data_IF_173919043734
#
_entry.id   IF_173919043734
#
_cell.length_a   1.000
_cell.length_b   1.000
_cell.length_c   1.000
_cell.angle_alpha   90.00
_cell.angle_beta   90.00
_cell.angle_gamma   90.00
#
_symmetry.space_group_name_H-M   'P 1'
#
loop_
_entity.id
_entity.type
_entity.pdbx_description
1 polymer ?
#
# COMPACT_ATOMS: atom_id res chain seq x y z
N UNK A 1 7.30 7.84 2.63
CA UNK A 1 6.41 9.38 2.28
C UNK A 1 5.40 8.78 1.31
N UNK A 2 4.33 8.98 0.67
CA UNK A 2 3.00 8.48 -0.48
C UNK A 2 2.75 9.54 -0.91
N UNK A 3 2.07 9.94 -1.81
CA UNK A 3 1.58 10.46 -2.55
C UNK A 3 0.15 10.34 -2.29
N UNK A 4 -1.18 11.23 -2.52
CA UNK A 4 -2.59 10.39 -2.50
C UNK A 4 -2.89 11.01 -4.08
N UNK A 5 -4.01 10.66 -4.24
CA UNK A 5 -4.82 10.80 -5.74
C UNK A 5 -4.67 12.42 -6.32
N UNK A 6 -4.94 13.35 -5.19
CA UNK A 6 -4.46 15.07 -5.66
C UNK A 6 -3.13 15.48 -5.62
N UNK A 7 -2.36 14.37 -5.88
CA UNK A 7 -0.50 14.88 -5.91
C UNK A 7 -0.18 15.34 -4.51
N UNK A 8 -0.73 15.48 -3.24
CA UNK A 8 -0.29 15.74 -2.22
C UNK A 8 0.42 14.75 -1.27
N UNK A 9 2.16 14.97 -0.89
CA UNK A 9 2.36 14.09 0.02
C UNK A 9 1.62 13.84 1.13
N UNK A 10 1.93 12.79 1.52
CA UNK A 10 1.32 11.90 3.39
C UNK A 10 2.05 11.54 3.50
N UNK A 11 2.31 11.83 4.88
CA UNK A 11 3.41 10.58 5.81
C UNK A 11 2.63 9.61 6.67
N UNK A 12 2.87 8.75 6.80
CA UNK A 12 1.95 7.48 7.89
C UNK A 12 3.54 6.45 7.68
N UNK A 13 2.80 5.34 8.62
CA UNK A 13 3.63 3.77 8.73
C UNK A 13 2.39 3.13 7.99
N UNK A 14 2.97 1.78 7.45
CA UNK A 14 2.32 0.89 6.88
C UNK A 14 3.05 -0.56 7.47
N UNK A 15 2.09 -1.33 7.80
CA UNK A 15 2.61 -2.88 8.47
C UNK A 15 1.72 -3.46 7.40
N UNK A 16 2.60 -4.69 6.31
CA UNK A 16 1.76 -5.26 5.77
C UNK A 16 1.98 -6.93 6.17
N UNK A 17 1.03 -7.49 6.03
CA UNK A 17 1.42 -9.39 6.07
C UNK A 17 0.38 -9.69 4.80
N UNK A 18 1.27 -10.65 5.23
CA UNK A 18 1.01 -11.93 4.09
C UNK A 18 -0.33 -13.25 4.37
N UNK A 19 -1.35 -13.61 3.90
CA UNK A 19 -2.10 -14.37 4.33
C UNK A 19 -2.86 -15.44 2.58
N UNK A 20 -1.81 -16.54 2.05
CA UNK A 20 -2.69 -17.35 1.72
C UNK A 20 -2.43 -16.69 0.05
N UNK A 21 -1.24 -16.05 0.09
CA UNK A 21 -0.91 -15.08 -1.34
C UNK A 21 -1.48 -13.83 -1.47
N UNK A 22 -2.65 -13.29 -0.25
CA UNK A 22 -3.06 -12.12 -0.31
C UNK A 22 -2.20 -11.24 0.43
N UNK A 23 -1.67 -9.79 0.23
CA UNK A 23 -1.35 -8.81 0.93
C UNK A 23 -2.63 -8.02 1.75
N UNK A 24 -2.45 -7.84 3.30
CA UNK A 24 -2.79 -7.47 3.68
C UNK A 24 -2.68 -5.67 4.44
N UNK A 25 -2.96 -4.59 4.00
CA UNK A 25 -2.34 -3.49 4.02
C UNK A 25 -3.00 -2.82 5.57
N UNK A 26 -2.41 -2.74 6.45
CA UNK A 26 -3.06 -1.18 7.92
C UNK A 26 -2.15 -0.41 7.38
N UNK A 27 -2.41 0.97 6.86
CA UNK A 27 -1.99 2.29 6.93
C UNK A 27 -2.46 3.00 8.10
N UNK A 28 -1.69 3.78 8.74
CA UNK A 28 -1.78 4.74 9.70
C UNK A 28 -1.15 6.17 9.42
N UNK A 29 -2.03 7.06 8.96
CA UNK A 29 -1.55 8.24 8.10
C UNK A 29 -2.18 9.45 8.97
N UNK A 30 -1.60 10.14 9.72
CA UNK A 30 -2.02 11.60 10.57
C UNK A 30 -3.23 11.05 11.90
N UNK A 31 -2.56 10.04 12.26
CA UNK A 31 -3.31 9.16 13.84
C UNK A 31 -4.77 8.40 13.08
N UNK A 32 -4.99 8.69 11.62
CA UNK A 32 -6.29 8.27 11.37
C UNK A 32 -5.83 6.35 10.87
N UNK A 33 -6.40 5.34 10.75
CA UNK A 33 -6.35 4.07 10.13
C UNK A 33 -6.87 3.92 8.81
N UNK A 34 -6.56 3.06 8.05
CA UNK A 34 -6.55 2.48 7.05
C UNK A 34 -6.38 1.16 6.34
N UNK A 35 -7.43 0.64 5.55
CA UNK A 35 -7.00 -0.54 5.75
C UNK A 35 -7.37 -1.28 3.82
N UNK A 36 -5.91 -2.38 3.63
CA UNK A 36 -6.61 -2.38 2.23
C UNK A 36 -5.89 -4.38 1.95
N UNK A 37 -6.69 -4.72 0.70
CA UNK A 37 -5.70 -5.98 -0.23
C UNK A 37 -4.85 -5.97 -0.80
N UNK A 38 -4.18 -6.55 -0.98
CA UNK A 38 -2.97 -6.17 -2.33
C UNK A 38 -2.64 -7.64 -3.47
N UNK A 39 -2.48 -7.55 -4.23
CA UNK A 39 -2.06 -8.29 -5.04
C UNK A 39 -0.63 -8.28 -5.85
N UNK A 40 0.69 -9.11 -6.04
CA UNK A 40 1.46 -8.90 -6.07
C UNK A 40 2.02 -9.49 -7.80
N UNK A 41 1.85 -8.59 -9.03
CA UNK A 41 2.38 -9.06 -10.19
C UNK A 41 3.59 -8.71 -10.44
N UNK A 42 4.54 -9.76 -10.36
CA UNK A 42 6.61 -9.57 -10.67
C UNK A 42 6.54 -8.55 -9.92
N UNK A 43 6.56 -7.07 -10.16
CA UNK A 43 7.54 -6.24 -9.28
C UNK A 43 6.03 -5.39 -8.51
N UNK A 44 5.32 -5.16 -9.61
CA UNK A 44 3.74 -4.38 -9.22
C UNK A 44 3.17 -4.77 -8.20
N UNK A 45 2.79 -3.71 -7.30
CA UNK A 45 1.63 -4.09 -6.15
C UNK A 45 1.07 -3.55 -6.03
N UNK A 46 -0.50 -4.44 -6.32
CA UNK A 46 -1.74 -3.12 -6.55
C UNK A 46 -2.86 -3.28 -5.31
N UNK A 47 -2.70 -2.30 -4.56
CA UNK A 47 -3.46 -2.64 -3.29
C UNK A 47 -5.27 -2.19 -3.74
N UNK A 48 -6.20 -2.68 -3.43
CA UNK A 48 -7.82 -2.24 -3.19
C UNK A 48 -7.83 -1.81 -1.74
N UNK A 49 -8.41 -0.71 -1.60
CA UNK A 49 -8.52 0.06 -0.11
C UNK A 49 -10.30 0.25 0.07
N UNK A 50 -10.80 -0.01 -0.96
CA UNK A 50 -12.39 0.37 -0.69
C UNK A 50 -12.86 1.86 -1.28
N UNK A 51 -11.77 2.65 -1.81
CA UNK A 51 -12.04 3.96 -3.22
C UNK A 51 -11.92 3.37 -4.43
N UNK A 52 -12.39 4.52 -5.27
CA UNK A 52 -12.81 4.02 -6.93
C UNK A 52 -11.17 3.57 -7.30
N UNK A 53 -10.11 4.48 -6.92
CA UNK A 53 -8.46 4.39 -7.73
C UNK A 53 -7.90 3.45 -6.55
N UNK A 54 -7.23 2.47 -6.78
CA UNK A 54 -6.21 1.76 -6.13
C UNK A 54 -4.99 2.19 -6.00
N UNK A 55 -4.52 1.75 -4.77
CA UNK A 55 -2.76 2.11 -4.46
C UNK A 55 -1.94 1.05 -5.04
N UNK A 56 -0.83 1.59 -6.17
CA UNK A 56 -0.05 1.22 -7.15
C UNK A 56 1.42 1.62 -6.19
N UNK A 57 1.71 0.38 -5.58
CA UNK A 57 3.80 0.13 -5.47
C UNK A 57 4.43 -0.25 -6.42
N UNK A 58 5.56 -0.24 -6.46
CA UNK A 58 6.51 -1.00 -7.45
C UNK A 58 7.34 -1.26 -5.78
N UNK A 59 7.67 -2.80 -5.98
CA UNK A 59 7.85 -4.04 -4.65
C UNK A 59 9.74 -3.99 -5.40
N UNK A 60 10.51 -3.01 -4.35
CA UNK A 60 11.77 -2.82 -4.73
C UNK A 60 13.04 -3.80 -3.55
N UNK A 61 13.91 -4.34 -3.96
CA UNK A 61 15.05 -5.05 -2.89
C UNK A 61 14.17 -6.18 -1.84
N UNK A 62 13.45 -6.97 -2.77
CA UNK A 62 13.11 -7.54 -2.37
C UNK A 62 11.76 -7.70 -1.17
N UNK A 63 11.08 -6.75 -1.59
CA UNK A 63 9.95 -6.52 -0.72
C UNK A 63 10.69 -5.54 0.65
N UNK A 64 11.56 -4.84 0.67
CA UNK A 64 12.21 -4.11 1.72
C UNK A 64 12.12 -3.02 1.39
N UNK A 65 11.50 -2.12 0.51
CA UNK A 65 11.08 -0.60 -0.29
C UNK A 65 10.01 -0.93 -1.13
N UNK A 66 8.60 -0.34 -0.76
CA UNK A 66 8.01 0.24 -1.45
C UNK A 66 8.06 1.36 -2.21
N UNK A 67 8.13 1.88 -3.42
CA UNK A 67 8.08 3.33 -3.88
C UNK A 67 6.67 3.40 -4.84
#
# INVERSE_FOLDING_TARGET
SGTNPNGSSYNGSVTISQSNGEYLFTWTVAGQTFTGTGTLEGTTLTVDWGETEPVIYEVKNGGKLLE
#
